data_IF_137089487651
#
_entry.id   IF_137089487651
#
_cell.length_a   1.000
_cell.length_b   1.000
_cell.length_c   1.000
_cell.angle_alpha   90.00
_cell.angle_beta   90.00
_cell.angle_gamma   90.00
#
_symmetry.space_group_name_H-M   'P 1'
#
loop_
_entity.id
_entity.type
_entity.pdbx_description
1 polymer ?
#
# COMPACT_ATOMS: atom_id res chain seq x y z
N UNK A 1 -11.18 14.64 6.63
CA UNK A 1 -10.74 14.45 5.31
C UNK A 1 -10.04 13.40 4.85
N UNK A 2 -8.74 13.21 5.51
CA UNK A 2 -8.14 11.57 5.43
C UNK A 2 -8.58 10.78 5.63
N UNK A 3 -9.31 10.80 6.94
CA UNK A 3 -9.83 9.32 7.39
C UNK A 3 -11.40 8.87 6.37
N UNK A 4 -11.89 9.87 5.75
CA UNK A 4 -13.06 9.46 5.16
C UNK A 4 -12.72 9.07 3.47
N UNK A 5 -11.33 9.75 2.93
CA UNK A 5 -10.61 9.37 1.89
C UNK A 5 -10.22 7.70 1.89
N UNK A 6 -9.45 7.98 3.10
CA UNK A 6 -8.75 6.39 3.73
C UNK A 6 -10.18 5.46 3.41
N UNK A 7 -11.16 5.44 4.34
CA UNK A 7 -12.38 4.57 4.84
C UNK A 7 -12.75 4.49 3.37
N UNK A 8 -12.91 5.02 2.61
CA UNK A 8 -13.62 4.75 1.28
C UNK A 8 -12.81 3.92 0.37
N UNK A 9 -11.56 4.21 0.08
CA UNK A 9 -10.73 4.04 -0.92
C UNK A 9 -10.18 2.51 -0.22
N UNK A 10 -10.32 1.95 1.40
CA UNK A 10 -10.49 0.70 1.85
C UNK A 10 -11.22 0.04 1.73
N UNK A 11 -13.01 0.27 1.55
CA UNK A 11 -13.86 -0.26 1.17
C UNK A 11 -14.10 -0.70 -0.52
N UNK A 12 -13.65 0.22 -1.44
CA UNK A 12 -13.98 0.01 -2.81
C UNK A 12 -12.92 -0.85 -2.92
N UNK A 13 -11.72 -0.76 -2.73
CA UNK A 13 -10.41 -1.87 -2.64
C UNK A 13 -10.39 -3.29 -2.48
N UNK A 14 -11.21 -3.33 -1.25
CA UNK A 14 -11.42 -4.44 -0.76
C UNK A 14 -13.13 -4.98 -1.49
N UNK A 15 -13.58 -4.64 -1.84
CA UNK A 15 -14.76 -4.69 -2.69
C UNK A 15 -14.44 -5.11 -3.86
N UNK A 16 -14.04 -4.45 -4.28
CA UNK A 16 -13.38 -4.56 -6.03
C UNK A 16 -12.42 -5.79 -6.03
N UNK A 17 -11.45 -6.03 -5.53
CA UNK A 17 -10.47 -7.18 -5.03
C UNK A 17 -11.40 -8.25 -5.04
N UNK A 18 -12.34 -8.38 -3.96
CA UNK A 18 -13.36 -9.68 -3.64
C UNK A 18 -14.35 -10.07 -5.32
N UNK A 19 -14.65 -8.73 -6.18
CA UNK A 19 -15.37 -9.07 -6.67
C UNK A 19 -13.95 -9.53 -8.16
N UNK A 20 -13.17 -9.45 -8.06
CA UNK A 20 -11.80 -9.84 -9.17
C UNK A 20 -11.55 -11.29 -8.69
N UNK A 21 -11.61 -11.61 -7.43
CA UNK A 21 -11.58 -12.45 -6.94
C UNK A 21 -12.38 -13.96 -7.24
N UNK A 22 -13.87 -13.68 -6.85
CA UNK A 22 -15.07 -14.11 -7.60
C UNK A 22 -15.22 -14.65 -9.07
N UNK A 23 -14.50 -13.63 -9.90
CA UNK A 23 -14.48 -13.69 -11.24
C UNK A 23 -13.02 -14.56 -11.82
N UNK A 24 -11.69 -14.74 -11.07
CA UNK A 24 -11.02 -15.48 -11.06
C UNK A 24 -11.21 -17.10 -11.05
N UNK A 25 -12.06 -17.24 -9.67
CA UNK A 25 -12.77 -18.28 -9.19
C UNK A 25 -13.48 -19.20 -10.54
N UNK A 26 -14.63 -18.47 -10.75
CA UNK A 26 -14.87 -19.07 -11.93
C UNK A 26 -14.78 -19.01 -13.16
N UNK A 27 -13.41 -18.45 -13.59
CA UNK A 27 -12.81 -18.94 -14.66
C UNK A 27 -11.94 -19.92 -13.86
N UNK A 28 -11.68 -20.20 -13.27
CA UNK A 28 -10.27 -21.44 -12.98
C UNK A 28 -11.49 -22.47 -12.96
N UNK A 29 -12.36 -22.47 -12.25
CA UNK A 29 -13.34 -23.63 -12.26
C UNK A 29 -14.12 -24.26 -13.68
N UNK A 30 -14.26 -22.45 -14.65
CA UNK A 30 -14.44 -23.46 -15.79
C UNK A 30 -13.47 -24.00 -16.83
N UNK A 31 -12.25 -23.98 -16.12
CA UNK A 31 -10.75 -24.49 -16.87
C UNK A 31 -10.68 -26.26 -15.75
N UNK A 32 -11.11 -26.69 -15.26
CA UNK A 32 -11.14 -27.68 -14.57
C UNK A 32 -10.60 -27.69 -13.28
N UNK A 33 -9.65 -26.35 -13.29
CA UNK A 33 -8.85 -26.42 -12.34
C UNK A 33 -10.02 -25.62 -10.52
N UNK A 34 -10.28 -26.37 -10.12
CA UNK A 34 -11.14 -25.55 -8.38
C UNK A 34 -9.63 -25.13 -7.84
N UNK A 35 -10.38 -23.69 -6.94
CA UNK A 35 -9.93 -23.43 -6.31
C UNK A 35 -9.92 -24.25 -4.79
N UNK A 36 -9.03 -24.64 -4.29
CA UNK A 36 -8.99 -25.47 -3.03
C UNK A 36 -8.28 -24.35 -2.08
N UNK A 37 -9.27 -23.46 -1.35
CA UNK A 37 -8.70 -22.70 -0.11
C UNK A 37 -8.31 -24.00 0.80
N UNK A 38 -6.92 -23.98 1.27
CA UNK A 38 -6.59 -24.77 2.66
C UNK A 38 -6.76 -24.43 3.80
N UNK A 39 -6.56 -22.65 3.92
CA UNK A 39 -7.04 -21.63 5.00
C UNK A 39 -7.69 -20.66 4.47
N UNK A 40 -8.98 -20.37 4.49
CA UNK A 40 -9.45 -19.35 3.73
C UNK A 40 -8.88 -17.85 4.75
N UNK A 41 -8.75 -17.65 5.64
CA UNK A 41 -8.02 -16.35 6.56
C UNK A 41 -6.98 -16.54 5.51
N UNK A 42 -6.04 -16.93 5.72
CA UNK A 42 -4.70 -16.63 5.47
C UNK A 42 -4.44 -16.30 3.61
N UNK A 43 -5.68 -17.47 2.82
CA UNK A 43 -5.27 -17.11 1.60
C UNK A 43 -5.78 -16.08 1.14
N UNK A 44 -7.22 -15.79 1.44
CA UNK A 44 -8.17 -14.78 1.17
C UNK A 44 -8.55 -13.72 1.96
N UNK A 45 -9.25 -13.78 2.99
CA UNK A 45 -9.25 -12.84 3.61
C UNK A 45 -8.35 -11.31 4.35
N UNK A 46 -7.30 -12.29 4.81
CA UNK A 46 -5.56 -11.29 4.92
C UNK A 46 -5.41 -10.54 3.52
N UNK A 47 -5.01 -11.74 2.71
CA UNK A 47 -4.51 -10.38 1.34
C UNK A 47 -5.78 -9.51 0.88
N UNK A 48 -6.89 -9.86 0.97
CA UNK A 48 -8.25 -8.43 0.51
C UNK A 48 -7.72 -7.47 1.40
N UNK A 49 -7.72 -7.82 2.88
CA UNK A 49 -7.33 -6.67 3.99
C UNK A 49 -6.18 -6.04 4.02
N UNK A 50 -5.02 -6.91 3.45
CA UNK A 50 -3.48 -5.92 3.37
C UNK A 50 -3.89 -5.18 2.01
N UNK A 51 -4.46 -5.59 0.73
CA UNK A 51 -4.49 -4.55 -0.48
C UNK A 51 -5.76 -3.77 0.32
N UNK A 52 -6.79 -3.66 1.10
CA UNK A 52 -8.05 -2.44 1.13
C UNK A 52 -6.37 -1.30 2.03
N UNK A 53 -5.57 -1.93 2.84
CA UNK A 53 -5.13 -1.35 4.08
C UNK A 53 -3.93 -0.39 3.28
N UNK A 54 -3.25 -1.09 2.39
CA UNK A 54 -2.27 -0.71 1.75
C UNK A 54 -2.55 0.48 0.36
N UNK A 55 -4.00 0.14 -0.24
CA UNK A 55 -4.81 1.76 -0.93
C UNK A 55 -5.23 2.39 0.36
N UNK A 56 -5.35 2.25 1.74
CA UNK A 56 -5.87 3.44 2.63
C UNK A 56 -4.96 4.39 2.66
N UNK A 57 -3.40 3.70 3.05
CA UNK A 57 -2.30 4.13 3.70
C UNK A 57 -1.69 5.03 2.67
N UNK A 58 -1.57 4.69 0.99
CA UNK A 58 -1.04 4.94 0.17
C UNK A 58 -2.00 6.65 -0.26
N UNK A 59 -3.12 6.45 0.08
CA UNK A 59 -3.97 7.58 -0.28
C UNK A 59 -3.50 8.48 0.37
N UNK A 60 -3.70 8.03 2.03
CA UNK A 60 -3.33 8.89 3.18
C UNK A 60 -1.83 9.59 3.18
N UNK A 61 -0.87 8.81 2.32
CA UNK A 61 0.30 9.37 2.28
C UNK A 61 0.09 10.74 0.90
N UNK A 62 -0.50 10.16 -0.08
CA UNK A 62 -0.30 11.33 -1.58
C UNK A 62 -1.43 12.64 -0.76
N UNK A 63 -2.32 12.35 0.37
CA UNK A 63 -2.77 13.54 0.91
C UNK A 63 -2.06 14.29 1.31
N UNK A 64 -0.77 13.46 2.13
CA UNK A 64 -0.24 14.39 3.08
C UNK A 64 1.09 15.14 2.15
N UNK A 65 1.86 14.51 1.03
CA UNK A 65 2.21 15.33 -0.11
C UNK A 65 1.10 16.50 -1.05
N UNK A 66 0.32 15.95 -0.96
CA UNK A 66 -0.75 16.66 -1.81
C UNK A 66 -0.93 18.07 -1.05
N UNK A 67 -1.01 18.26 0.47
CA UNK A 67 -1.00 19.44 1.56
C UNK A 67 0.64 19.86 1.38
N UNK A 68 1.80 19.06 1.27
CA UNK A 68 2.95 19.70 1.19
C UNK A 68 3.33 20.47 -0.25
N UNK A 69 2.68 19.90 -0.77
CA UNK A 69 2.95 20.85 -2.65
C UNK A 69 2.14 21.94 -3.19
N UNK A 70 0.92 21.80 -2.38
CA UNK A 70 -0.30 22.41 -2.81
C UNK A 70 -0.41 22.21 -4.16
N UNK A 71 -0.38 21.06 -4.84
CA UNK A 71 -0.96 20.78 -5.95
C UNK A 71 -1.49 19.96 -6.00
N UNK A 72 -2.37 18.34 -6.60
CA UNK A 72 -3.30 17.30 -6.70
C UNK A 72 -2.43 16.80 -8.10
N UNK A 73 -2.40 17.65 -8.72
CA UNK A 73 -1.37 16.78 -10.20
C UNK A 73 -0.06 16.04 -9.59
N UNK A 74 0.91 17.61 -8.85
CA UNK A 74 2.18 16.46 -8.45
C UNK A 74 1.99 15.93 -7.72
N UNK A 75 1.28 15.95 -6.63
CA UNK A 75 0.81 14.78 -5.66
C UNK A 75 0.80 13.60 -6.03
N UNK A 76 -0.20 12.68 -6.84
CA UNK A 76 -0.20 11.85 -7.70
C UNK A 76 1.04 11.77 -8.43
N UNK A 77 1.59 12.43 -9.07
CA UNK A 77 2.83 12.25 -9.85
C UNK A 77 4.44 11.44 -8.59
N UNK A 78 4.38 12.32 -7.93
CA UNK A 78 5.49 11.62 -6.76
C UNK A 78 5.13 10.75 -6.10
N UNK A 79 3.81 10.82 -6.08
CA UNK A 79 3.80 9.16 -5.05
C UNK A 79 3.85 8.29 -6.08
N UNK A 80 2.94 8.42 -7.55
CA UNK A 80 3.40 7.29 -8.25
C UNK A 80 5.21 7.02 -8.91
N UNK A 81 5.99 7.88 -8.09
CA UNK A 81 7.66 8.06 -8.31
C UNK A 81 7.89 7.24 -6.98
N UNK A 82 7.42 7.82 -5.88
CA UNK A 82 7.83 6.79 -4.84
C UNK A 82 7.25 5.05 -4.74
N UNK A 83 6.37 5.42 -5.01
CA UNK A 83 5.34 3.86 -4.95
C UNK A 83 6.50 2.47 -6.43
N UNK A 84 6.94 3.46 -7.13
CA UNK A 84 8.03 2.31 -8.04
C UNK A 84 8.63 2.59 -8.63
N UNK A 85 9.53 3.91 -8.97
CA UNK A 85 10.64 4.85 -9.44
C UNK A 85 11.77 4.42 -8.01
N UNK A 86 11.33 4.81 -6.97
CA UNK A 86 12.22 4.77 -6.33
C UNK A 86 12.82 3.59 -5.60
N UNK A 87 11.64 2.44 -5.02
CA UNK A 87 12.27 1.14 -4.79
C UNK A 87 13.11 0.45 -5.85
N UNK A 88 13.14 0.40 -7.51
CA UNK A 88 13.35 0.19 -8.38
C UNK A 88 15.15 0.46 -8.44
N UNK A 89 14.98 2.19 -8.51
CA UNK A 89 16.37 2.94 -8.27
C UNK A 89 17.01 2.78 -7.59
N UNK A 90 16.88 2.68 -6.16
CA UNK A 90 17.45 2.24 -5.13
C UNK A 90 18.00 0.49 -5.21
N UNK A 91 17.39 -0.56 -5.40
CA UNK A 91 17.66 -2.10 -5.71
C UNK A 91 18.46 -1.77 -7.46
N UNK A 92 18.63 -0.56 -7.95
CA UNK A 92 19.56 -0.97 -9.34
C UNK A 92 20.97 -0.43 -9.09
N UNK A 93 21.21 0.39 -7.52
CA UNK A 93 21.93 0.98 -7.33
C UNK A 93 23.01 -0.39 -6.56
N UNK A 94 24.64 -0.28 -6.95
CA UNK A 94 25.23 -1.39 -6.84
C UNK A 94 26.15 -1.13 -5.31
N UNK A 95 25.26 -0.83 -4.31
CA UNK A 95 25.42 0.14 -2.79
C UNK A 95 24.77 -1.22 -2.27
N UNK A 96 24.91 -1.89 -0.69
CA UNK A 96 24.56 -2.75 -0.29
C UNK A 96 23.44 -2.21 0.42
N UNK A 97 23.56 -0.90 1.27
CA UNK A 97 22.44 -0.15 2.00
C UNK A 97 21.41 0.37 1.15
N UNK A 98 21.68 0.57 -0.21
CA UNK A 98 20.38 0.88 -1.20
C UNK A 98 20.02 -0.05 -1.71
N UNK A 99 20.16 -1.75 -1.41
CA UNK A 99 19.68 -2.62 -1.69
C UNK A 99 18.64 -2.49 -0.50
N UNK A 100 19.03 -2.75 0.54
CA UNK A 100 18.62 -3.02 1.98
C UNK A 100 17.82 -1.68 2.70
N UNK A 101 17.93 -0.71 2.24
CA UNK A 101 16.55 0.39 1.55
C UNK A 101 15.37 0.20 1.05
N UNK A 102 15.79 -0.28 -0.22
CA UNK A 102 14.64 -0.78 -1.31
C UNK A 102 13.48 -0.92 -0.63
N UNK A 103 13.87 -2.02 0.38
CA UNK A 103 12.70 -3.03 1.30
C UNK A 103 12.13 -2.42 2.07
N UNK A 104 12.73 -1.23 2.53
CA UNK A 104 11.87 -0.50 3.81
C UNK A 104 11.17 0.88 3.15
N UNK A 105 10.72 1.10 1.53
CA UNK A 105 10.58 1.99 1.01
C UNK A 105 9.00 1.82 1.16
N UNK A 106 7.97 2.70 0.72
CA UNK A 106 6.43 2.82 1.04
C UNK A 106 6.10 1.83 -0.33
N UNK A 107 6.64 2.05 -1.44
CA UNK A 107 6.59 0.79 -2.56
C UNK A 107 6.69 -0.22 -2.02
N UNK A 108 7.39 -0.85 -1.49
CA UNK A 108 8.21 -2.19 -1.60
C UNK A 108 7.18 -2.79 -0.25
N UNK A 109 7.15 -1.66 1.16
CA UNK A 109 6.46 -2.78 1.98
C UNK A 109 4.66 -2.96 1.71
N UNK A 110 4.02 -1.78 0.97
CA UNK A 110 2.52 -2.03 0.75
C UNK A 110 2.65 -3.16 -0.61
N UNK A 111 3.44 -3.41 -1.21
CA UNK A 111 2.85 -4.21 -1.72
C UNK A 111 3.54 -5.81 -1.26
N UNK A 112 3.92 -5.98 0.20
CA UNK A 112 4.24 -6.96 0.91
C UNK A 112 3.03 -7.21 1.61
N UNK A 113 1.84 -6.32 1.88
CA UNK A 113 0.65 -6.61 2.90
C UNK A 113 -0.07 -7.59 2.42
N UNK A 114 -0.74 -7.94 0.99
CA UNK A 114 -1.45 -9.09 0.38
C UNK A 114 -0.91 -9.71 0.74
N UNK A 115 0.71 -10.32 0.82
CA UNK A 115 1.21 -11.71 1.10
C UNK A 115 1.34 -12.59 2.11
N UNK A 116 0.11 -13.16 2.65
CA UNK A 116 0.56 -13.70 3.65
C UNK A 116 0.01 -15.24 3.43
N UNK A 117 0.11 -15.32 2.73
CA UNK A 117 0.09 -17.16 2.53
C UNK A 117 0.80 -17.81 2.95
N UNK A 118 1.57 -17.41 3.46
CA UNK A 118 2.99 -18.48 4.33
C UNK A 118 2.79 -18.26 5.67
N UNK A 119 1.86 -17.33 6.30
CA UNK A 119 1.23 -16.38 7.63
C UNK A 119 1.42 -15.62 7.79
N UNK A 120 1.19 -14.75 9.10
CA UNK A 120 1.21 -13.55 9.60
C UNK A 120 2.79 -13.78 10.31
N UNK A 121 4.19 -13.22 9.79
CA UNK A 121 4.93 -13.06 10.23
C UNK A 121 5.41 -12.20 10.95
N UNK A 122 6.92 -11.78 11.57
CA UNK A 122 7.45 -10.57 11.71
C UNK A 122 7.75 -9.77 10.64
N UNK A 123 8.30 -10.08 9.82
CA UNK A 123 8.41 -9.27 8.89
C UNK A 123 7.10 -8.71 8.25
N UNK A 124 5.87 -9.51 7.90
CA UNK A 124 4.70 -8.76 7.70
C UNK A 124 4.15 -7.53 8.93
N UNK A 125 4.35 -7.85 10.08
CA UNK A 125 4.06 -6.56 10.96
C UNK A 125 5.23 -5.54 10.62
N UNK A 126 6.33 -5.92 10.51
CA UNK A 126 7.08 -4.80 10.02
C UNK A 126 7.05 -3.99 9.15
N UNK A 127 6.59 -4.67 7.55
CA UNK A 127 5.65 -3.69 6.77
C UNK A 127 4.38 -3.27 7.12
N UNK A 128 3.68 -3.60 7.73
CA UNK A 128 2.79 -2.74 8.01
C UNK A 128 2.94 -1.72 8.81
N UNK A 129 4.09 -2.05 9.73
CA UNK A 129 4.62 -0.65 10.44
C UNK A 129 5.16 0.41 10.08
N UNK A 130 6.09 0.08 9.20
CA UNK A 130 6.05 0.86 7.84
C UNK A 130 5.74 1.84 7.16
N UNK A 131 4.76 1.07 6.69
CA UNK A 131 3.95 1.38 6.01
C UNK A 131 2.73 2.56 6.65
N UNK A 132 2.66 2.11 7.51
CA UNK A 132 2.03 3.26 8.78
C UNK A 132 2.92 4.58 8.85
N UNK A 133 3.89 4.28 9.41
CA UNK A 133 5.21 5.04 9.30
C UNK A 133 5.09 5.92 8.71
N UNK A 134 5.40 5.58 7.16
CA UNK A 134 4.98 6.33 5.79
C UNK A 134 4.29 6.93 5.72
N UNK A 135 2.82 6.87 5.62
CA UNK A 135 1.57 8.20 5.84
C UNK A 135 1.49 8.86 6.84
N UNK A 136 2.10 8.26 8.33
CA UNK A 136 1.78 8.82 9.21
C UNK A 136 2.70 10.45 9.07
N UNK A 137 4.43 10.03 8.58
CA UNK A 137 5.20 10.83 7.92
C UNK A 137 5.07 11.82 7.03
N UNK A 138 4.37 11.69 5.83
CA UNK A 138 3.56 12.35 5.06
C UNK A 138 2.37 13.13 5.43
N UNK A 139 1.37 12.91 6.30
CA UNK A 139 0.58 13.67 7.35
C UNK A 139 1.00 14.64 8.27
N UNK A 140 1.92 14.10 8.96
CA UNK A 140 2.62 15.41 9.61
C UNK A 140 3.65 16.50 9.04
N UNK A 141 4.64 16.05 8.08
CA UNK A 141 4.68 16.86 7.18
C UNK A 141 3.67 17.29 6.45
N UNK A 142 2.60 17.56 6.05
CA UNK A 142 2.27 18.29 5.39
C UNK A 142 0.97 19.65 6.49
N UNK A 143 0.51 18.70 7.54
CA UNK A 143 0.21 19.60 8.97
C UNK A 143 1.20 20.65 9.00
N UNK A 144 2.90 20.62 9.61
CA UNK A 144 3.35 21.11 9.61
C UNK A 144 3.98 22.38 8.44
N UNK A 145 3.83 21.90 7.26
CA UNK A 145 4.12 22.89 6.53
C UNK A 145 2.84 24.06 6.45
N UNK A 146 1.97 23.43 6.61
CA UNK A 146 0.75 24.21 6.61
C UNK A 146 0.50 25.03 7.50
N UNK A 147 0.74 24.51 8.55
CA UNK A 147 0.82 25.94 10.26
C UNK A 147 1.96 26.31 10.22
N UNK A 148 3.10 26.37 9.73
CA UNK A 148 3.81 27.16 9.81
C UNK A 148 3.88 28.77 8.69
N UNK A 149 2.84 28.51 8.04
CA UNK A 149 2.36 29.47 7.05
C UNK A 149 1.37 29.91 7.69
N UNK A 150 0.62 29.90 8.60
CA UNK A 150 -0.59 31.05 9.04
C UNK A 150 0.30 31.59 10.35
N UNK A 151 1.55 31.58 10.79
CA UNK A 151 2.02 32.13 11.59
C UNK A 151 3.44 33.22 10.92
#
# INVERSE_FOLDING_TARGET
MATVTGTTLFIFSVVGFALCFVAAALIYSAFGAPVALTDPLLQLILPLLGIGLGAALTSAFSLGVAAMLRSETWAVSLTFVFLFLVPTLLASLPWEWAATASEYVLGTTVQALPVTAAGVTGDYLADVLITVGWAAAALIGGAFVMGRRDA
#
